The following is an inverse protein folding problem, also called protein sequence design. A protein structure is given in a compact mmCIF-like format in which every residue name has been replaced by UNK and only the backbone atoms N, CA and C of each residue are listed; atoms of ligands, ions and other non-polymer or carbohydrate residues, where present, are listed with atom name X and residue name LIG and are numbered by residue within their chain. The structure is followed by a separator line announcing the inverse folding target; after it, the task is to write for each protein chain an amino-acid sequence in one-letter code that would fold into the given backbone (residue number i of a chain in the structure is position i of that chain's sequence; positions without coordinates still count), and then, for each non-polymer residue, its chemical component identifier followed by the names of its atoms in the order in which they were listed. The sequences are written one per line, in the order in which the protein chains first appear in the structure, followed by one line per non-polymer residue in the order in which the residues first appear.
data_IF_735877904739
#
_entry.id   IF_735877904739
#
_cell.length_a   1.000
_cell.length_b   1.000
_cell.length_c   1.000
_cell.angle_alpha   90.00
_cell.angle_beta   90.00
_cell.angle_gamma   90.00
#
_symmetry.space_group_name_H-M   'P 1'
#
loop_
_entity.id
_entity.type
_entity.pdbx_description
1 polymer ?
#
# COMPACT_ATOMS: atom_id res chain seq x y z
N UNK A 1 4.82 64.02 28.71
CA UNK A 1 5.25 62.61 28.44
C UNK A 1 4.37 61.94 28.18
N UNK A 2 3.77 61.85 27.15
CA UNK A 2 2.49 60.31 26.86
C UNK A 2 2.97 59.28 26.94
N UNK A 3 2.95 57.85 28.28
CA UNK A 3 3.30 56.63 27.69
C UNK A 3 2.24 56.16 26.76
N UNK A 4 2.58 56.10 25.71
CA UNK A 4 1.88 55.14 24.49
C UNK A 4 1.37 53.61 25.07
N UNK A 5 0.83 53.15 25.24
CA UNK A 5 0.12 51.88 25.55
C UNK A 5 -0.24 51.53 24.25
N UNK A 6 0.39 50.69 23.94
CA UNK A 6 -0.08 50.03 22.47
C UNK A 6 -0.02 48.25 23.18
N UNK A 7 -1.64 48.29 23.10
CA UNK A 7 -2.26 46.63 23.12
C UNK A 7 -2.11 45.92 22.48
N UNK A 8 -1.81 45.01 22.23
CA UNK A 8 -1.61 43.83 21.52
C UNK A 8 -3.09 43.70 20.89
N UNK A 9 -3.01 43.35 19.41
CA UNK A 9 -4.40 43.78 18.96
C UNK A 9 -4.94 42.14 19.32
N UNK A 10 -6.17 42.52 19.92
CA UNK A 10 -7.54 41.81 20.68
C UNK A 10 -7.60 40.64 19.05
N UNK A 11 -7.23 39.66 18.74
CA UNK A 11 -8.09 38.99 17.59
C UNK A 11 -6.68 37.80 17.27
N UNK A 12 -5.58 37.79 16.99
CA UNK A 12 -4.37 36.88 16.67
C UNK A 12 -5.00 35.78 17.51
N UNK A 13 -5.95 34.72 16.89
CA UNK A 13 -5.48 33.35 17.36
C UNK A 13 -4.68 32.60 17.08
N UNK A 14 -3.88 32.16 18.58
CA UNK A 14 -2.33 30.99 18.29
C UNK A 14 -2.75 29.68 17.24
N UNK A 15 -1.62 29.70 16.33
CA UNK A 15 -1.29 28.69 15.33
C UNK A 15 -1.85 27.50 16.02
N UNK A 16 -1.54 26.78 17.40
CA UNK A 16 -2.01 26.19 17.84
C UNK A 16 -3.79 25.73 17.88
N UNK A 17 -4.47 27.18 18.08
CA UNK A 17 -5.59 27.00 18.26
C UNK A 17 -6.40 26.48 16.97
N UNK A 18 -5.88 27.64 16.16
CA UNK A 18 -6.07 27.54 14.44
C UNK A 18 -5.88 26.08 13.92
N UNK A 19 -5.04 25.39 14.39
CA UNK A 19 -4.85 24.04 14.13
C UNK A 19 -5.84 23.30 14.47
N UNK A 20 -6.61 23.20 16.03
CA UNK A 20 -6.84 22.74 16.21
C UNK A 20 -8.64 22.48 16.66
N UNK A 21 -8.76 24.02 15.98
CA UNK A 21 -10.39 24.34 16.07
C UNK A 21 -10.61 24.54 14.29
N UNK A 22 -9.71 24.76 13.25
CA UNK A 22 -9.93 24.66 12.13
C UNK A 22 -9.14 23.49 11.25
N UNK A 23 -7.61 23.81 11.24
CA UNK A 23 -7.36 22.46 10.19
C UNK A 23 -7.44 21.32 10.34
N UNK A 24 -7.44 20.94 11.82
CA UNK A 24 -7.74 19.14 12.08
C UNK A 24 -9.08 18.65 11.75
N UNK A 25 -9.97 19.66 11.93
CA UNK A 25 -11.71 19.07 11.20
C UNK A 25 -11.67 19.47 9.99
N UNK A 26 -10.51 19.98 9.55
CA UNK A 26 -10.63 20.06 7.45
C UNK A 26 -9.98 18.97 7.48
N UNK A 27 -8.69 18.65 7.79
CA UNK A 27 -7.54 17.83 7.41
C UNK A 27 -8.60 15.97 7.36
N UNK A 28 -9.33 16.46 8.57
CA UNK A 28 -10.30 14.94 9.11
C UNK A 28 -11.61 14.48 7.97
N UNK A 29 -12.13 15.67 7.63
CA UNK A 29 -13.09 15.72 6.50
C UNK A 29 -12.86 15.25 5.09
N UNK A 30 -11.79 15.68 4.77
CA UNK A 30 -10.75 15.59 3.55
C UNK A 30 -10.71 14.00 3.59
N UNK A 31 -9.96 13.62 4.62
CA UNK A 31 -9.15 12.07 5.44
C UNK A 31 -10.77 11.39 4.92
N UNK A 32 -11.73 11.63 5.33
CA UNK A 32 -13.24 10.59 5.46
C UNK A 32 -13.64 10.84 3.93
N UNK A 33 -13.64 11.96 3.53
CA UNK A 33 -13.99 11.78 2.31
C UNK A 33 -13.36 11.06 1.13
N UNK A 34 -11.66 10.79 0.86
CA UNK A 34 -10.91 9.68 0.61
C UNK A 34 -11.05 8.96 1.12
N UNK A 35 -11.74 8.17 2.27
CA UNK A 35 -12.08 6.89 2.38
C UNK A 35 -13.44 6.32 1.84
N UNK A 36 -14.41 7.41 2.17
CA UNK A 36 -15.63 6.76 1.40
C UNK A 36 -15.24 6.67 -0.04
N UNK A 37 -14.63 7.58 -0.61
CA UNK A 37 -14.58 7.59 -2.46
C UNK A 37 -14.09 6.31 -2.97
N UNK A 38 -13.17 5.85 -1.59
CA UNK A 38 -12.22 4.31 -1.57
C UNK A 38 -13.12 3.34 -1.96
N UNK A 39 -13.89 3.22 -1.02
CA UNK A 39 -14.98 2.48 -0.49
C UNK A 39 -16.24 2.19 -1.41
N UNK A 40 -16.13 3.55 -2.24
CA UNK A 40 -17.49 3.28 -3.42
C UNK A 40 -16.68 2.73 -4.28
N UNK A 41 -15.53 3.00 -4.45
CA UNK A 41 -14.43 2.27 -5.65
C UNK A 41 -14.58 0.76 -5.54
N UNK A 42 -14.21 0.48 -4.44
CA UNK A 42 -14.20 -0.79 -3.83
C UNK A 42 -15.68 -1.86 -4.06
N UNK A 43 -16.56 -0.88 -3.92
CA UNK A 43 -17.60 -1.60 -4.14
C UNK A 43 -18.33 -1.86 -5.23
N UNK A 44 -17.78 -1.17 -6.72
CA UNK A 44 -18.07 -1.10 -7.81
C UNK A 44 -16.85 -2.60 -8.70
N UNK A 45 -15.79 -2.29 -8.01
CA UNK A 45 -14.87 -3.72 -8.34
C UNK A 45 -15.22 -5.02 -7.95
N UNK A 46 -15.97 -4.96 -6.71
CA UNK A 46 -16.66 -6.21 -5.86
C UNK A 46 -17.61 -6.47 -6.89
N UNK A 47 -18.61 -6.18 -7.60
CA UNK A 47 -19.81 -6.01 -8.53
C UNK A 47 -19.16 -6.69 -9.81
N UNK A 48 -18.09 -6.21 -10.13
CA UNK A 48 -17.92 -7.39 -11.55
C UNK A 48 -17.20 -8.47 -11.14
N UNK A 49 -16.40 -8.48 -9.75
CA UNK A 49 -15.85 -9.74 -9.61
C UNK A 49 -16.43 -11.03 -8.44
N UNK A 50 -17.65 -10.60 -8.06
CA UNK A 50 -18.53 -11.95 -7.57
C UNK A 50 -19.77 -11.73 -8.07
N UNK A 51 -20.27 -11.35 -8.63
CA UNK A 51 -21.57 -11.51 -9.46
C UNK A 51 -22.61 -10.99 -8.51
N UNK A 52 -22.39 -10.19 -7.97
CA UNK A 52 -23.53 -10.19 -6.93
C UNK A 52 -24.94 -9.09 -7.02
N UNK A 53 -26.06 -9.19 -7.39
CA UNK A 53 -27.13 -7.93 -7.59
C UNK A 53 -26.87 -6.97 -7.17
N UNK A 54 -27.00 -6.01 -7.73
CA UNK A 54 -27.36 -5.06 -7.45
C UNK A 54 -27.52 -4.02 -5.87
N UNK A 55 -28.93 -4.87 -6.24
CA UNK A 55 -29.78 -4.65 -4.59
C UNK A 55 -28.91 -5.51 -3.40
N UNK A 56 -28.13 -6.87 -3.75
CA UNK A 56 -27.32 -6.55 -2.37
C UNK A 56 -26.27 -5.96 -2.06
N UNK A 57 -25.79 -5.10 -3.34
CA UNK A 57 -24.58 -4.16 -2.67
C UNK A 57 -24.75 -2.98 -2.30
N UNK A 58 -26.14 -2.52 -2.31
CA UNK A 58 -26.92 -0.92 -1.89
C UNK A 58 -27.19 -1.10 -0.31
N UNK A 59 -26.91 -2.98 0.26
CA UNK A 59 -26.93 -2.94 1.48
C UNK A 59 -25.82 -3.62 2.38
N UNK A 60 -24.93 -3.62 1.24
CA UNK A 60 -23.68 -3.54 2.05
C UNK A 60 -22.78 -2.84 2.91
N UNK A 61 -22.57 -2.86 4.34
CA UNK A 61 -21.79 -2.10 5.52
C UNK A 61 -20.70 -1.50 5.04
N UNK A 62 -20.13 -1.39 5.69
CA UNK A 62 -18.80 -0.03 5.58
C UNK A 62 -17.43 -2.04 5.92
N UNK A 63 -17.96 -2.80 6.84
CA UNK A 63 -17.50 -4.03 7.11
C UNK A 63 -17.55 -4.91 6.22
N UNK A 64 -18.63 -4.93 6.14
CA UNK A 64 -18.86 -6.05 4.72
C UNK A 64 -17.89 -5.90 3.16
N UNK A 65 -17.91 -4.67 3.02
CA UNK A 65 -17.24 -4.27 1.50
C UNK A 65 -15.46 -4.14 1.84
N UNK A 66 -14.91 -4.27 3.19
CA UNK A 66 -13.46 -4.16 2.87
C UNK A 66 -13.23 -5.84 3.84
N UNK A 67 -14.25 -6.47 4.04
CA UNK A 67 -14.37 -8.28 4.21
C UNK A 67 -14.11 -8.69 3.23
N UNK A 68 -14.80 -8.65 2.33
CA UNK A 68 -15.21 -9.45 0.45
C UNK A 68 -13.41 -9.33 0.04
N UNK A 69 -12.97 -7.55 -0.20
CA UNK A 69 -12.11 -6.98 -1.00
C UNK A 69 -11.20 -8.23 0.24
N UNK A 70 -10.63 -7.89 1.13
CA UNK A 70 -9.64 -8.86 1.90
C UNK A 70 -9.64 -10.25 1.67
N UNK A 71 -11.17 -11.05 1.88
CA UNK A 71 -11.01 -12.27 1.07
C UNK A 71 -10.63 -12.56 -0.70
N UNK A 72 -11.14 -11.76 -1.10
CA UNK A 72 -10.76 -11.98 -2.94
C UNK A 72 -9.05 -11.30 -2.84
N UNK A 73 -8.78 -10.46 -2.13
CA UNK A 73 -7.16 -10.51 -2.40
C UNK A 73 -6.45 -11.66 -2.06
N UNK A 74 -6.86 -12.71 -0.81
CA UNK A 74 -6.43 -13.84 -0.15
C UNK A 74 -6.46 -14.56 -0.99
N UNK A 75 -7.77 -14.61 -1.66
CA UNK A 75 -7.76 -15.91 -3.14
C UNK A 75 -7.33 -15.46 -3.99
N UNK A 76 -6.66 -14.47 -4.57
CA UNK A 76 -6.07 -14.19 -5.85
C UNK A 76 -4.32 -14.97 -5.48
N UNK A 77 -3.82 -13.90 -4.32
CA UNK A 77 -3.06 -14.45 -3.81
C UNK A 77 -2.34 -16.10 -3.68
N UNK A 78 -3.53 -16.87 -2.62
CA UNK A 78 -3.48 -18.27 -3.23
C UNK A 78 -3.71 -18.34 -4.52
N UNK A 79 -4.24 -18.34 -5.33
CA UNK A 79 -4.46 -18.58 -6.75
C UNK A 79 -2.62 -18.01 -7.60
N UNK A 80 -2.44 -17.12 -7.36
CA UNK A 80 -1.04 -17.44 -7.39
C UNK A 80 0.04 -18.25 -7.24
N UNK A 81 -0.45 -18.62 -6.31
CA UNK A 81 1.15 -19.83 -5.73
C UNK A 81 0.60 -20.95 -6.40
N UNK A 82 -0.90 -21.64 -6.90
CA UNK A 82 -1.13 -22.78 -7.78
C UNK A 82 -0.87 -22.27 -9.01
N UNK A 83 -0.46 -22.63 -10.33
CA UNK A 83 0.19 -22.35 -11.55
C UNK A 83 -1.29 -22.74 -12.08
N UNK A 84 -2.48 -21.75 -12.54
CA UNK A 84 -3.58 -21.89 -13.25
C UNK A 84 -3.11 -21.21 -14.65
N UNK A 85 -3.12 -22.57 -15.60
CA UNK A 85 -2.88 -21.68 -17.13
C UNK A 85 -4.53 -21.64 -17.30
N UNK A 86 -4.92 -20.11 -17.16
CA UNK A 86 -5.59 -19.16 -18.30
C UNK A 86 -5.68 -17.93 -17.89
N UNK A 87 -5.43 -17.87 -19.59
CA UNK A 87 -5.75 -16.29 -19.54
C UNK A 87 -6.23 -15.20 -18.71
N UNK A 88 -5.40 -13.81 -18.26
CA UNK A 88 -6.03 -12.52 -18.00
C UNK A 88 -6.29 -12.39 -16.30
N UNK A 89 -5.89 -10.73 -16.34
CA UNK A 89 -5.17 -9.69 -16.72
C UNK A 89 -3.94 -9.35 -16.48
N UNK A 90 -3.54 -8.88 -17.33
CA UNK A 90 -2.06 -8.92 -17.30
C UNK A 90 -0.55 -7.90 -16.73
N UNK A 91 -1.51 -7.09 -15.48
CA UNK A 91 -0.29 -5.99 -14.93
C UNK A 91 -0.26 -6.92 -13.70
N UNK A 92 -0.98 -7.65 -12.69
CA UNK A 92 -0.91 -7.85 -11.36
C UNK A 92 0.05 -9.07 -11.35
N UNK A 93 -0.30 -10.13 -12.35
CA UNK A 93 0.44 -11.97 -13.01
C UNK A 93 1.82 -11.12 -12.53
N UNK A 94 2.23 -10.06 -13.59
CA UNK A 94 3.67 -9.85 -13.80
C UNK A 94 4.05 -9.62 -12.50
N UNK A 95 3.33 -8.90 -11.56
CA UNK A 95 4.34 -8.30 -10.54
C UNK A 95 4.74 -9.16 -9.75
N UNK A 96 3.41 -10.30 -9.53
CA UNK A 96 3.61 -11.55 -8.25
C UNK A 96 4.35 -12.78 -9.15
N UNK A 97 4.74 -13.13 -10.14
CA UNK A 97 5.55 -13.56 -10.85
C UNK A 97 7.21 -13.35 -10.57
N UNK A 98 7.18 -12.18 -11.09
CA UNK A 98 8.21 -11.49 -10.75
C UNK A 98 8.82 -11.90 -8.70
N UNK A 99 7.74 -11.28 -8.57
CA UNK A 99 8.34 -11.63 -6.59
C UNK A 99 8.44 -12.32 -6.31
N UNK A 100 7.47 -13.83 -7.09
CA UNK A 100 8.21 -15.43 -6.96
C UNK A 100 9.51 -15.51 -7.47
N UNK A 101 10.09 -15.23 -8.68
CA UNK A 101 11.25 -15.11 -9.01
C UNK A 101 12.19 -14.57 -7.96
N UNK A 102 12.08 -13.17 -8.00
CA UNK A 102 13.04 -12.59 -7.11
C UNK A 102 13.25 -13.14 -5.58
N UNK A 103 12.40 -13.44 -5.04
CA UNK A 103 12.12 -14.48 -3.88
C UNK A 103 13.25 -15.68 -4.21
N UNK A 104 12.64 -16.54 -5.12
CA UNK A 104 13.27 -17.44 -5.48
C UNK A 104 14.76 -17.37 -6.03
N UNK A 105 14.75 -16.49 -6.73
CA UNK A 105 16.72 -15.97 -7.00
C UNK A 105 17.26 -15.94 -5.57
N UNK A 106 16.52 -15.00 -4.33
CA UNK A 106 17.56 -14.88 -3.06
C UNK A 106 17.75 -16.14 -2.60
N UNK A 107 16.82 -16.71 -2.78
CA UNK A 107 16.70 -17.94 -1.76
C UNK A 107 17.97 -19.14 -2.53
N UNK A 108 17.97 -18.96 -3.72
CA UNK A 108 19.11 -19.88 -4.73
C UNK A 108 20.53 -19.44 -4.27
N UNK A 109 20.29 -18.26 -3.74
CA UNK A 109 21.80 -17.57 -3.83
C UNK A 109 22.12 -17.14 -2.49
N UNK A 110 21.46 -17.45 -1.34
CA UNK A 110 21.59 -17.71 0.23
C UNK A 110 21.97 -19.21 0.27
N UNK A 111 21.67 -20.20 -0.37
CA UNK A 111 22.12 -21.42 -0.72
C UNK A 111 23.67 -21.79 -1.13
N UNK A 112 23.74 -20.63 -1.81
CA UNK A 112 24.85 -20.50 -2.49
C UNK A 112 26.16 -19.84 -1.57
N UNK A 113 25.43 -18.92 -1.02
CA UNK A 113 26.17 -18.54 0.17
C UNK A 113 26.82 -19.39 1.23
N UNK A 114 25.48 -20.22 1.59
CA UNK A 114 25.81 -21.09 3.14
C UNK A 114 26.58 -22.00 2.07
N UNK A 115 26.80 -22.94 1.35
CA UNK A 115 27.58 -23.33 0.36
C UNK A 115 29.06 -23.24 0.42
N UNK A 116 29.04 -21.68 0.06
CA UNK A 116 30.57 -21.35 0.02
C UNK A 116 31.56 -20.99 1.13
N UNK A 117 30.68 -20.68 2.15
CA UNK A 117 30.92 -20.24 4.16
C UNK A 117 31.98 -21.15 4.56
N UNK A 118 31.67 -22.40 4.26
CA UNK A 118 32.44 -23.61 5.15
C UNK A 118 33.75 -23.88 4.53
N UNK A 119 34.53 -22.85 2.92
CA UNK A 119 34.99 -23.82 2.21
C UNK A 119 35.70 -21.89 2.23
N UNK A 120 35.57 -20.77 3.01
CA UNK A 120 36.20 -19.33 2.99
C UNK A 120 36.17 -18.86 1.28
N UNK A 121 34.96 -19.47 0.81
CA UNK A 121 34.89 -18.78 -0.63
C UNK A 121 33.85 -17.54 -0.43
N UNK A 122 33.42 -16.66 -1.45
CA UNK A 122 32.87 -15.63 -1.70
C UNK A 122 31.93 -15.66 -2.67
N UNK A 123 30.71 -14.95 -3.07
CA UNK A 123 30.65 -14.50 -4.25
C UNK A 123 31.67 -13.10 -4.85
N UNK A 124 31.17 -13.31 -6.74
CA UNK A 124 32.29 -12.46 -6.80
C UNK A 124 31.25 -10.95 -6.75
N UNK A 125 31.84 -9.93 -6.64
CA UNK A 125 31.36 -8.44 -6.83
C UNK A 125 30.70 -8.41 -7.68
N UNK A 126 31.32 -8.47 -8.94
CA UNK A 126 30.58 -8.34 -10.12
C UNK A 126 28.84 -8.79 -10.53
N UNK A 127 28.83 -10.50 -9.61
CA UNK A 127 27.51 -10.48 -9.71
C UNK A 127 26.30 -10.13 -8.72
N UNK A 128 27.59 -10.04 -7.25
CA UNK A 128 26.17 -9.06 -6.30
C UNK A 128 25.93 -7.90 -7.30
N UNK A 129 26.62 -7.17 -8.04
CA UNK A 129 26.09 -6.03 -8.55
C UNK A 129 25.24 -6.56 -9.77
N UNK A 130 24.89 -7.36 -10.37
CA UNK A 130 24.60 -7.75 -11.61
C UNK A 130 23.02 -8.30 -10.86
N UNK A 131 23.20 -8.77 -9.21
CA UNK A 131 21.54 -9.43 -8.91
C UNK A 131 20.90 -7.88 -8.12
N UNK A 132 21.87 -7.03 -7.54
CA UNK A 132 21.11 -5.84 -7.25
C UNK A 132 20.55 -4.75 -8.13
N UNK A 133 21.67 -4.61 -9.64
CA UNK A 133 20.11 -4.39 -11.00
C UNK A 133 19.61 -5.36 -11.72
N UNK A 134 19.09 -6.50 -11.53
CA UNK A 134 18.20 -7.49 -11.71
C UNK A 134 16.93 -7.63 -10.59
N UNK A 135 16.99 -6.65 -9.42
CA UNK A 135 15.71 -6.83 -8.19
C UNK A 135 15.54 -5.18 -8.24
N UNK A 136 14.48 -4.77 -8.92
CA UNK A 136 13.75 -3.81 -8.63
C UNK A 136 14.03 -3.67 -7.04
N UNK A 137 14.06 -2.01 -6.74
CA UNK A 137 13.80 -1.51 -5.23
C UNK A 137 12.81 -1.72 -4.95
N UNK A 138 12.55 -2.39 -3.68
CA UNK A 138 10.62 -2.32 -3.17
C UNK A 138 9.98 -1.69 -3.79
N UNK A 139 8.82 -1.12 -4.02
CA UNK A 139 8.21 -0.30 -4.45
C UNK A 139 7.64 0.26 -3.13
N UNK A 140 8.31 1.56 -3.31
CA UNK A 140 8.22 2.58 -2.53
C UNK A 140 6.64 2.42 -1.51
N UNK A 141 7.03 2.49 0.09
CA UNK A 141 5.65 1.88 -0.13
C UNK A 141 4.76 3.05 0.01
N UNK A 142 3.45 3.04 -0.67
CA UNK A 142 2.66 4.07 -0.43
C UNK A 142 1.83 4.44 0.27
N UNK A 143 2.42 3.79 1.45
CA UNK A 143 1.84 4.23 2.63
C UNK A 143 2.55 5.26 3.58
N UNK A 144 2.01 6.57 3.58
CA UNK A 144 2.83 7.48 3.62
C UNK A 144 1.88 7.58 5.36
N UNK A 145 2.41 7.94 6.62
CA UNK A 145 1.85 8.50 7.55
C UNK A 145 1.24 9.61 7.91
N UNK A 146 0.05 9.64 8.20
CA UNK A 146 0.10 11.19 8.72
C UNK A 146 -0.09 12.14 9.80
#
# INVERSE_FOLDING_TARGET
MSTHEQGLPVGAVSRSHQYRKVMKPLLERKRRARINRYLDELKQLIVEVVQLDEETLSKLEKADILELTVHHLHRQLKAAIIPRQSEGPIHLETWHSFQHFAFGSQQCILEVVRFLHPHDMQLNSKFLRAMQQLMPARPESFWRPW
#
